data_IF_424729956293
#
_entry.id   IF_424729956293
#
_cell.length_a   1.000
_cell.length_b   1.000
_cell.length_c   1.000
_cell.angle_alpha   90.00
_cell.angle_beta   90.00
_cell.angle_gamma   90.00
#
_symmetry.space_group_name_H-M   'P 1'
#
loop_
_entity.id
_entity.type
_entity.pdbx_description
1 polymer ?
#
# COMPACT_ATOMS: atom_id res chain seq x y z
N UNK A 1 -12.77 13.59 -17.81
CA UNK A 1 -13.84 13.73 -16.52
C UNK A 1 -14.38 15.62 -16.45
N UNK A 2 -15.59 15.52 -16.79
CA UNK A 2 -15.97 17.17 -17.03
C UNK A 2 -15.73 17.52 -15.15
N UNK A 3 -15.78 18.60 -15.31
CA UNK A 3 -15.26 19.48 -13.85
C UNK A 3 -16.69 19.33 -13.13
N UNK A 4 -18.17 19.18 -13.82
CA UNK A 4 -19.60 18.67 -13.17
C UNK A 4 -19.28 16.87 -12.40
N UNK A 5 -18.93 16.15 -12.83
CA UNK A 5 -19.16 15.14 -12.41
C UNK A 5 -17.96 15.15 -11.06
N UNK A 6 -17.12 15.86 -11.04
CA UNK A 6 -15.78 15.76 -10.05
C UNK A 6 -16.17 16.45 -8.89
N UNK A 7 -17.64 17.55 -9.21
CA UNK A 7 -18.04 18.17 -7.93
C UNK A 7 -19.15 17.12 -7.64
N UNK A 8 -19.81 16.75 -8.39
CA UNK A 8 -21.26 15.91 -8.03
C UNK A 8 -20.90 14.74 -6.85
N UNK A 9 -19.36 14.16 -7.21
CA UNK A 9 -19.00 13.20 -6.57
C UNK A 9 -18.50 13.46 -4.99
N UNK A 10 -17.69 14.52 -4.89
CA UNK A 10 -17.81 15.69 -3.77
C UNK A 10 -18.73 15.65 -3.05
N UNK A 11 -19.71 16.32 -3.62
CA UNK A 11 -20.86 16.41 -2.58
C UNK A 11 -21.32 15.02 -2.34
N UNK A 12 -21.51 13.92 -3.24
CA UNK A 12 -22.14 12.44 -2.76
C UNK A 12 -21.51 12.01 -1.37
N UNK A 13 -20.05 12.42 -1.43
CA UNK A 13 -18.99 11.66 -0.36
C UNK A 13 -19.19 12.60 0.73
N UNK A 14 -20.01 14.25 0.37
CA UNK A 14 -19.76 14.80 2.05
C UNK A 14 -21.61 14.28 3.02
N UNK A 15 -22.15 14.12 1.45
CA UNK A 15 -23.56 13.76 2.36
C UNK A 15 -23.38 12.15 2.47
N UNK A 16 -22.55 11.02 1.61
CA UNK A 16 -22.15 10.08 2.63
C UNK A 16 -21.27 10.43 3.91
N UNK A 17 -20.36 11.06 4.52
CA UNK A 17 -19.88 11.69 5.50
C UNK A 17 -20.67 11.99 6.95
N UNK A 18 -21.68 12.70 5.89
CA UNK A 18 -22.66 12.97 6.84
C UNK A 18 -23.81 12.40 7.59
N UNK A 19 -24.19 11.13 6.82
CA UNK A 19 -25.16 10.11 7.44
C UNK A 19 -24.21 9.25 7.67
N UNK A 20 -22.73 9.09 7.94
CA UNK A 20 -22.06 7.98 8.43
C UNK A 20 -22.76 7.41 10.17
N UNK A 21 -23.06 8.27 10.81
CA UNK A 21 -23.54 7.60 12.30
C UNK A 21 -24.67 7.23 11.94
N UNK A 22 -25.95 7.70 11.65
CA UNK A 22 -26.94 7.33 11.12
C UNK A 22 -26.95 5.70 10.45
N UNK A 23 -26.44 5.60 9.77
CA UNK A 23 -25.78 4.03 8.95
C UNK A 23 -25.37 3.22 9.93
N UNK A 24 -24.18 3.38 10.78
CA UNK A 24 -23.58 2.85 12.08
C UNK A 24 -24.32 2.44 12.70
N UNK A 25 -25.40 3.31 13.20
CA UNK A 25 -26.50 2.81 13.94
C UNK A 25 -27.80 2.23 13.40
N UNK A 26 -27.80 2.51 12.21
CA UNK A 26 -28.96 1.35 11.32
C UNK A 26 -28.22 -0.09 11.07
N UNK A 27 -26.80 -0.48 11.04
CA UNK A 27 -25.99 -1.35 11.55
C UNK A 27 -25.90 -2.19 12.29
N UNK A 28 -25.47 -1.20 13.26
CA UNK A 28 -25.37 -1.79 14.66
C UNK A 28 -27.30 -2.42 15.19
N UNK A 29 -28.40 -1.79 14.54
CA UNK A 29 -29.49 -2.86 14.90
C UNK A 29 -29.49 -4.15 14.39
N UNK A 30 -29.16 -4.43 13.54
CA UNK A 30 -29.24 -5.61 12.71
C UNK A 30 -28.08 -6.96 13.15
N UNK A 31 -26.94 -6.47 14.26
CA UNK A 31 -25.89 -7.05 14.72
C UNK A 31 -26.38 -7.50 15.56
N UNK A 32 -25.60 -9.02 16.60
CA UNK A 32 -25.49 -9.40 17.52
C UNK A 32 -25.41 -8.60 18.79
N UNK A 33 -26.58 -8.30 19.96
CA UNK A 33 -26.31 -7.68 20.93
C UNK A 33 -24.78 -7.78 21.57
N UNK A 34 -23.55 -9.11 21.13
CA UNK A 34 -22.43 -9.30 21.97
C UNK A 34 -21.57 -8.42 21.13
N UNK A 35 -21.37 -8.79 20.19
CA UNK A 35 -21.06 -7.85 18.94
C UNK A 35 -20.80 -6.22 19.08
N UNK A 36 -22.21 -6.19 19.37
CA UNK A 36 -22.65 -4.63 18.68
C UNK A 36 -21.53 -4.20 20.84
N UNK A 37 -21.47 -4.44 21.62
CA UNK A 37 -20.64 -4.23 22.96
C UNK A 37 -18.69 -3.73 22.42
N UNK A 38 -18.70 -4.67 21.63
CA UNK A 38 -17.02 -4.81 21.59
C UNK A 38 -16.79 -4.22 20.25
N UNK A 39 -17.80 -3.59 19.84
CA UNK A 39 -17.72 -2.45 18.55
C UNK A 39 -17.55 -0.98 19.42
N UNK A 40 -16.75 -0.74 19.35
CA UNK A 40 -16.03 0.43 20.51
C UNK A 40 -15.69 1.89 19.78
N UNK A 41 -15.20 1.32 18.67
CA UNK A 41 -14.05 2.61 18.07
C UNK A 41 -12.85 2.43 18.67
N UNK A 42 -12.61 1.89 19.41
CA UNK A 42 -10.71 0.87 19.53
C UNK A 42 -10.28 0.69 18.87
N UNK A 43 -9.17 0.50 18.11
CA UNK A 43 -8.17 -0.12 17.64
C UNK A 43 -8.26 -1.59 17.88
N UNK A 44 -8.57 -2.04 18.60
CA UNK A 44 -8.88 -3.45 19.31
C UNK A 44 -10.24 -4.04 18.89
N UNK A 45 -10.89 -3.02 18.13
CA UNK A 45 -12.49 -3.41 17.69
C UNK A 45 -12.00 -3.96 16.56
N UNK A 46 -11.37 -3.36 15.55
CA UNK A 46 -10.96 -4.08 14.09
C UNK A 46 -10.98 -5.64 13.87
N UNK A 47 -10.78 -6.26 15.00
CA UNK A 47 -10.54 -7.74 14.82
C UNK A 47 -11.90 -8.35 15.03
N UNK A 48 -12.98 -7.91 15.91
CA UNK A 48 -14.11 -7.58 16.02
C UNK A 48 -14.85 -7.50 14.66
N UNK A 49 -14.53 -6.86 14.17
CA UNK A 49 -15.28 -6.40 12.55
C UNK A 49 -14.78 -7.11 11.37
N UNK A 50 -13.34 -7.58 11.39
CA UNK A 50 -12.27 -8.62 10.80
C UNK A 50 -13.24 -9.58 10.94
N UNK A 51 -13.31 -10.88 12.11
CA UNK A 51 -13.73 -11.56 12.27
C UNK A 51 -15.54 -11.82 11.91
N UNK A 52 -15.95 -10.80 12.20
CA UNK A 52 -17.42 -10.72 11.52
C UNK A 52 -17.72 -10.76 9.97
N UNK A 53 -16.46 -10.30 9.15
CA UNK A 53 -16.27 -9.90 7.71
C UNK A 53 -16.22 -11.29 7.18
N UNK A 54 -15.43 -12.41 8.20
CA UNK A 54 -14.94 -13.68 8.01
C UNK A 54 -16.32 -14.34 7.78
N UNK A 55 -17.25 -14.68 9.13
CA UNK A 55 -18.35 -15.26 8.87
C UNK A 55 -19.26 -14.76 8.38
N UNK A 56 -19.31 -13.35 7.72
CA UNK A 56 -20.58 -12.97 6.61
C UNK A 56 -20.21 -13.46 5.67
N UNK A 57 -18.82 -13.48 4.68
CA UNK A 57 -18.58 -13.65 3.62
C UNK A 57 -17.49 -14.96 3.32
N UNK A 58 -17.58 -15.83 2.66
CA UNK A 58 -16.72 -16.96 2.48
C UNK A 58 -15.58 -16.26 1.07
N UNK A 59 -16.28 -15.43 0.45
CA UNK A 59 -15.14 -14.99 -0.64
C UNK A 59 -15.33 -13.69 -0.97
N UNK A 60 -14.34 -12.89 -1.28
CA UNK A 60 -14.33 -11.79 -1.82
C UNK A 60 -15.48 -11.51 -3.09
N UNK A 61 -15.56 -12.27 -3.97
CA UNK A 61 -16.92 -12.06 -4.95
C UNK A 61 -17.89 -11.63 -4.25
N UNK A 62 -18.82 -12.65 -3.16
CA UNK A 62 -19.73 -12.64 -2.26
C UNK A 62 -19.91 -11.28 -1.87
N UNK A 63 -18.94 -10.90 -0.72
CA UNK A 63 -18.80 -9.85 -0.31
C UNK A 63 -19.28 -8.45 -1.16
N UNK A 64 -18.66 -8.29 -2.51
CA UNK A 64 -19.06 -7.43 -3.33
C UNK A 64 -20.21 -7.65 -4.80
N UNK A 65 -20.69 -8.78 -3.81
CA UNK A 65 -22.13 -8.22 -4.91
C UNK A 65 -23.08 -7.61 -4.87
N UNK A 66 -24.15 -6.48 -5.38
CA UNK A 66 -25.19 -5.67 -5.46
C UNK A 66 -25.51 -5.82 -4.20
N UNK A 67 -26.14 -6.60 -3.33
CA UNK A 67 -26.93 -6.97 -2.25
C UNK A 67 -26.26 -6.80 -1.19
N UNK A 68 -24.54 -6.99 -1.31
CA UNK A 68 -24.59 -6.48 0.06
C UNK A 68 -23.02 -5.12 0.49
N UNK A 69 -22.74 -4.65 -1.32
CA UNK A 69 -22.44 -3.20 -1.34
C UNK A 69 -22.45 -2.35 0.13
N UNK A 70 -23.85 -1.92 0.39
CA UNK A 70 -24.14 -1.23 1.34
C UNK A 70 -23.25 -1.43 2.91
N UNK A 71 -23.47 -2.62 3.37
CA UNK A 71 -23.54 -3.12 4.29
C UNK A 71 -21.82 -3.31 4.92
N UNK A 72 -21.19 -3.38 2.93
CA UNK A 72 -19.52 -3.57 3.08
C UNK A 72 -19.31 -2.12 3.39
N UNK A 73 -20.14 -1.17 2.99
CA UNK A 73 -20.09 0.28 2.90
C UNK A 73 -19.88 0.95 4.35
N UNK A 74 -21.05 0.07 5.09
CA UNK A 74 -20.92 0.39 6.30
C UNK A 74 -19.78 -0.29 7.18
N UNK A 75 -19.32 -1.27 6.84
CA UNK A 75 -18.22 -1.52 7.71
C UNK A 75 -17.18 -0.77 7.39
N UNK A 76 -16.68 -0.32 5.86
CA UNK A 76 -15.91 0.49 5.51
C UNK A 76 -15.95 1.94 6.32
N UNK A 77 -17.03 2.73 6.40
CA UNK A 77 -17.53 3.57 7.75
C UNK A 77 -16.51 3.29 9.09
N UNK A 78 -16.97 2.35 9.21
CA UNK A 78 -16.39 1.93 10.61
C UNK A 78 -15.23 1.79 11.36
N UNK A 79 -14.68 1.21 9.94
CA UNK A 79 -12.97 0.61 10.28
C UNK A 79 -12.47 2.34 9.78
N UNK A 80 -13.15 2.96 8.74
CA UNK A 80 -12.16 4.75 9.03
C UNK A 80 -11.98 5.40 10.10
N UNK A 81 -13.73 5.34 10.48
CA UNK A 81 -13.88 5.83 11.86
C UNK A 81 -13.21 5.69 13.26
N UNK A 82 -12.77 4.54 13.43
CA UNK A 82 -11.66 3.55 13.84
C UNK A 82 -10.40 4.58 13.85
N UNK A 83 -9.49 4.35 12.69
CA UNK A 83 -8.40 5.18 12.05
C UNK A 83 -8.78 7.09 12.81
N UNK A 84 -9.61 7.39 12.15
CA UNK A 84 -9.49 8.78 12.62
C UNK A 84 -9.91 8.86 13.56
N UNK A 85 -10.52 8.77 14.51
CA UNK A 85 -10.71 8.89 16.04
C UNK A 85 -9.82 7.97 16.60
N UNK A 86 -8.69 7.79 16.36
CA UNK A 86 -7.42 6.44 17.13
C UNK A 86 -6.08 7.39 16.32
N UNK A 87 -5.81 7.60 15.18
CA UNK A 87 -5.23 8.25 14.58
C UNK A 87 -4.80 9.82 14.73
N UNK A 88 -3.44 10.39 14.73
CA UNK A 88 -3.68 11.89 14.73
C UNK A 88 -3.67 12.61 13.11
N UNK A 89 -4.45 13.48 13.06
CA UNK A 89 -4.75 14.50 11.92
C UNK A 89 -5.09 13.49 10.83
N UNK A 90 -5.73 12.33 11.51
CA UNK A 90 -6.67 11.65 10.35
C UNK A 90 -8.01 11.87 9.86
N UNK A 91 -8.51 12.03 8.45
CA UNK A 91 -8.95 12.50 7.79
C UNK A 91 -9.93 11.97 6.58
N UNK A 92 -11.50 11.76 7.02
CA UNK A 92 -11.84 11.46 5.52
C UNK A 92 -11.24 12.16 3.68
N UNK A 93 -11.20 11.66 3.04
CA UNK A 93 -10.54 12.31 2.05
C UNK A 93 -11.10 11.30 0.55
N UNK A 94 -11.45 11.92 -0.61
CA UNK A 94 -11.55 11.07 -1.91
C UNK A 94 -10.56 12.18 -2.81
N UNK A 95 -10.38 10.68 -3.85
CA UNK A 95 -9.52 11.70 -5.00
C UNK A 95 -10.57 11.76 -6.05
N UNK A 96 -11.63 12.69 -6.55
CA UNK A 96 -12.66 12.49 -7.05
C UNK A 96 -12.34 12.59 -8.89
N UNK A 97 -11.12 12.54 -9.39
CA UNK A 97 -10.64 12.95 -10.61
C UNK A 97 -9.87 11.57 -11.09
N UNK A 98 -9.50 9.98 -10.13
CA UNK A 98 -9.15 8.99 -10.56
C UNK A 98 -9.85 8.56 -11.21
N UNK A 99 -11.42 8.19 -10.83
CA UNK A 99 -12.12 7.40 -11.78
C UNK A 99 -13.14 8.14 -12.72
N UNK A 100 -13.10 6.81 -13.96
CA UNK A 100 -13.77 7.68 -15.02
C UNK A 100 -15.41 6.56 -15.14
N UNK A 101 -15.63 6.37 -14.79
CA UNK A 101 -17.17 5.94 -14.34
C UNK A 101 -17.83 6.50 -13.16
N UNK A 102 -18.80 5.54 -13.11
CA UNK A 102 -20.18 6.51 -11.51
C UNK A 102 -19.69 4.99 -10.86
N UNK A 103 -19.70 5.31 -9.79
CA UNK A 103 -18.51 4.17 -9.04
C UNK A 103 -19.53 4.62 -7.54
N UNK A 104 -20.12 3.75 -6.71
CA UNK A 104 -20.46 4.33 -5.44
C UNK A 104 -19.21 4.98 -4.36
N UNK A 105 -19.78 5.17 -3.52
CA UNK A 105 -18.69 6.54 -2.36
C UNK A 105 -18.09 5.33 -1.95
N UNK A 106 -19.06 4.39 -1.54
CA UNK A 106 -18.00 3.29 -0.29
C UNK A 106 -17.04 2.37 -0.85
N UNK A 107 -16.35 2.78 -2.41
CA UNK A 107 -15.29 2.32 -3.25
C UNK A 107 -14.16 3.14 -3.11
N UNK A 108 -14.86 4.38 -2.46
CA UNK A 108 -13.73 5.79 -2.75
C UNK A 108 -13.09 6.25 -1.69
N UNK A 109 -14.05 6.04 -0.28
CA UNK A 109 -13.52 6.79 1.04
C UNK A 109 -12.35 6.14 1.37
N UNK A 110 -11.36 7.28 1.77
CA UNK A 110 -9.57 6.88 1.82
C UNK A 110 -9.68 7.94 2.96
N UNK A 111 -8.87 7.18 4.16
CA UNK A 111 -8.26 7.35 5.44
C UNK A 111 -7.18 8.84 4.96
N UNK A 112 -7.45 9.80 4.79
CA UNK A 112 -5.66 10.87 4.54
C UNK A 112 -5.30 11.39 5.94
N UNK A 113 -4.20 10.96 5.81
CA UNK A 113 -3.34 11.26 7.39
C UNK A 113 -2.19 12.42 7.09
N UNK A 114 -2.12 13.65 7.89
CA UNK A 114 -1.39 14.81 7.61
C UNK A 114 0.12 14.04 7.12
N UNK A 115 0.86 14.38 6.30
CA UNK A 115 1.96 13.66 5.98
C UNK A 115 2.39 11.94 5.43
N UNK A 116 1.24 11.78 5.36
CA UNK A 116 0.77 9.93 5.11
C UNK A 116 -0.02 10.47 3.72
N UNK A 117 0.62 9.14 3.14
CA UNK A 117 -0.64 8.99 1.78
C UNK A 117 -1.70 8.47 2.15
N UNK A 118 -2.62 9.08 1.17
CA UNK A 118 -4.53 8.69 1.86
C UNK A 118 -4.47 7.23 1.75
N UNK A 119 -4.98 6.73 2.43
CA UNK A 119 -5.69 5.03 2.65
C UNK A 119 -6.98 4.71 1.99
N UNK A 120 -6.88 3.64 0.92
CA UNK A 120 -8.30 3.72 0.72
C UNK A 120 -8.42 1.60 1.37
N UNK A 121 -9.20 1.82 2.37
CA UNK A 121 -9.84 1.04 3.32
C UNK A 121 -10.71 -0.35 2.50
N UNK A 122 -11.74 0.15 1.77
CA UNK A 122 -12.11 -0.89 0.68
C UNK A 122 -11.03 -2.03 -0.03
N UNK A 123 -10.24 -1.24 -0.42
CA UNK A 123 -9.46 -2.09 -0.45
C UNK A 123 -8.69 -3.56 0.01
N UNK A 124 -9.04 -3.37 1.35
CA UNK A 124 -8.69 -4.85 2.27
C UNK A 124 -9.55 -5.79 2.32
N UNK A 125 -10.68 -5.55 2.05
CA UNK A 125 -11.83 -6.72 2.23
C UNK A 125 -11.48 -7.67 1.39
N UNK A 126 -10.38 -7.78 0.28
CA UNK A 126 -10.15 -8.82 -0.32
C UNK A 126 -9.00 -9.44 0.13
N UNK A 127 -7.90 -8.57 0.82
CA UNK A 127 -6.92 -9.66 1.08
C UNK A 127 -7.17 -10.23 2.73
N UNK A 128 -8.26 -9.43 3.57
CA UNK A 128 -8.82 -9.90 4.61
C UNK A 128 -9.25 -11.47 4.60
N UNK A 129 -10.60 -11.14 3.46
CA UNK A 129 -10.97 -12.60 2.80
C UNK A 129 -10.35 -13.96 2.49
N UNK A 130 -8.71 -13.58 1.80
CA UNK A 130 -8.11 -14.40 1.42
C UNK A 130 -7.41 -15.03 2.50
N UNK A 131 -6.75 -14.40 3.02
CA UNK A 131 -6.00 -14.55 4.18
C UNK A 131 -6.69 -15.23 5.59
N UNK A 132 -7.59 -14.84 5.96
CA UNK A 132 -8.23 -15.14 7.02
C UNK A 132 -8.06 -15.56 8.18
N UNK A 133 -7.05 -14.51 8.37
CA UNK A 133 -6.14 -14.57 10.07
C UNK A 133 -7.26 -13.76 10.90
N UNK A 134 -7.53 -12.68 10.43
CA UNK A 134 -8.66 -12.30 11.70
C UNK A 134 -7.89 -11.58 12.34
N UNK A 135 -6.84 -10.81 11.91
CA UNK A 135 -5.99 -9.83 12.66
C UNK A 135 -5.54 -8.83 11.37
N UNK A 136 -5.53 -8.47 9.95
CA UNK A 136 -5.49 -7.73 9.06
C UNK A 136 -5.70 -6.70 9.71
N UNK A 137 -6.66 -6.14 9.77
CA UNK A 137 -7.36 -4.61 10.03
C UNK A 137 -6.08 -4.32 11.29
N UNK A 138 -5.68 -5.03 12.13
CA UNK A 138 -5.19 -4.16 13.45
C UNK A 138 -4.10 -4.00 12.87
N UNK A 139 -3.14 -5.42 12.58
CA UNK A 139 -1.70 -5.51 12.07
C UNK A 139 -1.51 -3.84 11.48
N UNK A 140 -2.72 -4.06 9.99
CA UNK A 140 -2.74 -2.35 9.40
C UNK A 140 -2.51 -1.53 10.23
N UNK A 141 -3.79 -1.12 10.98
CA UNK A 141 -4.03 -0.23 11.85
C UNK A 141 -2.33 0.34 12.84
N UNK A 142 -1.81 -0.96 12.96
CA UNK A 142 -0.67 -0.85 13.79
C UNK A 142 0.97 -0.61 13.29
N UNK A 143 0.68 -1.04 11.90
CA UNK A 143 1.75 -0.54 11.00
C UNK A 143 1.59 1.14 10.53
N UNK A 144 0.35 1.21 10.22
CA UNK A 144 0.00 2.58 9.82
C UNK A 144 0.65 3.80 11.39
N UNK A 145 0.38 3.62 12.61
CA UNK A 145 0.33 4.12 13.89
C UNK A 145 1.99 4.32 13.84
N UNK A 146 2.95 2.78 13.71
CA UNK A 146 4.12 3.20 13.75
C UNK A 146 4.91 4.06 12.73
N UNK A 147 4.06 3.80 11.51
CA UNK A 147 4.91 5.13 10.54
C UNK A 147 4.59 6.43 10.67
N UNK A 148 3.61 6.82 11.45
CA UNK A 148 3.00 8.39 11.71
C UNK A 148 4.02 8.65 12.92
N UNK A 149 4.60 7.82 13.66
CA UNK A 149 5.31 7.98 14.93
C UNK A 149 6.68 8.21 13.95
N UNK A 150 7.22 7.26 13.60
CA UNK A 150 8.60 7.29 12.89
C UNK A 150 8.46 9.02 11.99
N UNK A 151 7.48 9.36 11.15
CA UNK A 151 7.66 10.41 10.69
C UNK A 151 7.47 11.55 11.67
N UNK A 152 7.02 11.82 12.68
CA UNK A 152 6.95 12.42 14.10
C UNK A 152 8.75 12.83 14.38
N UNK A 153 9.43 11.65 14.70
CA UNK A 153 10.04 11.78 15.30
C UNK A 153 11.72 11.71 14.63
N UNK A 154 11.22 11.72 13.37
CA UNK A 154 12.01 12.55 12.26
C UNK A 154 11.55 14.15 12.09
N UNK A 155 10.64 14.26 12.14
CA UNK A 155 10.68 15.84 12.28
C UNK A 155 11.03 16.09 13.74
N UNK A 156 10.93 15.93 14.83
CA UNK A 156 11.39 16.61 16.04
C UNK A 156 12.72 16.20 15.59
N UNK A 157 13.54 15.30 15.31
CA UNK A 157 14.77 15.48 15.11
C UNK A 157 15.48 16.09 14.02
N UNK A 158 14.84 16.39 13.14
CA UNK A 158 15.29 17.87 11.87
C UNK A 158 15.55 18.90 12.74
N UNK A 159 14.92 19.39 13.59
CA UNK A 159 14.90 20.34 13.99
C UNK A 159 16.26 20.40 15.40
N UNK A 160 16.62 19.14 15.46
CA UNK A 160 18.49 19.15 15.92
C UNK A 160 19.57 19.45 14.72
N UNK A 161 19.25 19.41 13.59
CA UNK A 161 20.71 19.70 13.31
C UNK A 161 21.02 19.26 12.42
N UNK A 162 20.74 18.10 11.64
CA UNK A 162 21.35 17.34 10.34
C UNK A 162 19.71 17.17 9.53
N UNK A 163 20.07 18.04 8.57
CA UNK A 163 19.19 17.70 7.29
C UNK A 163 18.82 16.55 6.66
N UNK A 164 18.51 16.05 7.33
CA UNK A 164 17.52 14.26 6.41
C UNK A 164 16.48 14.59 5.24
N UNK A 165 16.42 14.48 4.07
CA UNK A 165 16.34 15.02 2.99
C UNK A 165 14.77 14.17 3.03
N UNK A 166 13.73 14.85 2.69
CA UNK A 166 12.47 15.08 2.83
C UNK A 166 12.07 14.15 1.24
N UNK A 167 12.04 12.99 0.66
CA UNK A 167 11.37 12.40 -0.37
C UNK A 167 10.27 13.40 -0.50
N UNK A 168 9.85 13.67 -1.76
CA UNK A 168 8.65 14.34 -2.00
C UNK A 168 7.72 12.70 -2.80
N UNK A 169 7.23 12.36 -1.82
CA UNK A 169 6.68 11.21 -2.34
C UNK A 169 5.48 11.18 -3.35
N UNK A 170 5.27 11.25 -4.04
CA UNK A 170 3.95 11.51 -5.20
C UNK A 170 3.07 10.59 -6.12
N UNK A 171 3.50 9.30 -5.10
CA UNK A 171 2.77 8.17 -5.53
C UNK A 171 3.13 6.69 -5.16
N UNK A 172 2.57 5.81 -5.26
CA UNK A 172 2.91 4.52 -4.31
C UNK A 172 1.99 3.28 -5.35
N UNK A 173 2.47 3.64 -6.99
CA UNK A 173 2.46 2.60 -7.89
C UNK A 173 3.24 1.71 -7.61
N UNK A 174 3.02 0.32 -8.36
CA UNK A 174 3.98 -0.97 -8.42
C UNK A 174 4.76 -1.09 -7.52
N UNK A 175 4.31 -1.77 -5.96
CA UNK A 175 5.36 -1.52 -5.20
C UNK A 175 6.03 -3.17 -4.85
N UNK A 176 7.32 -3.47 -4.64
CA UNK A 176 7.74 -4.33 -4.77
C UNK A 176 9.23 -3.96 -3.61
N UNK A 177 9.77 -5.49 -3.48
CA UNK A 177 10.90 -5.49 -2.68
C UNK A 177 11.69 -6.29 -3.36
N UNK A 178 13.35 -5.42 -2.96
CA UNK A 178 13.94 -6.20 -4.16
C UNK A 178 15.13 -7.25 -2.84
N UNK A 179 14.92 -7.91 -2.58
CA UNK A 179 15.54 -8.98 -1.03
C UNK A 179 17.23 -8.87 -2.31
N UNK A 180 18.28 -8.61 -0.98
CA UNK A 180 19.67 -8.58 -1.44
C UNK A 180 20.06 -9.56 -0.89
N UNK A 181 20.27 -10.85 -1.74
CA UNK A 181 21.25 -12.05 -1.34
C UNK A 181 22.68 -12.10 -1.80
N UNK A 182 22.97 -10.95 -1.94
CA UNK A 182 24.35 -10.79 -2.22
C UNK A 182 24.70 -9.46 -1.01
N UNK A 183 25.43 -9.02 -0.44
CA UNK A 183 25.31 -8.01 0.39
C UNK A 183 26.58 -7.15 -0.14
N UNK A 184 27.23 -7.43 -1.25
CA UNK A 184 27.84 -6.70 -1.98
C UNK A 184 26.60 -6.30 -2.82
N UNK A 185 25.48 -6.66 -3.00
CA UNK A 185 25.01 -5.74 -4.24
C UNK A 185 24.65 -4.44 -3.77
N UNK A 186 24.83 -3.67 -4.79
CA UNK A 186 24.93 -1.95 -4.40
C UNK A 186 23.63 -1.65 -5.29
N UNK A 187 23.33 -0.04 -5.09
CA UNK A 187 22.08 0.64 -5.77
C UNK A 187 23.21 1.17 -7.27
N UNK A 188 24.59 1.17 -7.00
CA UNK A 188 25.29 1.48 -7.84
C UNK A 188 25.43 0.67 -9.32
N UNK A 189 25.29 -0.78 -8.63
CA UNK A 189 25.14 -1.99 -9.91
C UNK A 189 23.53 -2.05 -10.44
N UNK A 190 22.43 -1.36 -9.75
CA UNK A 190 21.43 -1.36 -10.27
C UNK A 190 21.16 -0.41 -10.93
N UNK A 191 22.17 0.82 -11.11
CA UNK A 191 21.97 1.98 -11.50
C UNK A 191 22.82 1.44 -13.16
N UNK A 192 24.37 0.96 -13.16
CA UNK A 192 24.60 0.31 -13.84
C UNK A 192 23.50 -0.30 -14.76
N UNK A 193 23.06 -1.38 -14.42
CA UNK A 193 22.24 -1.93 -14.89
C UNK A 193 21.04 -1.49 -15.61
N UNK A 194 20.71 -0.63 -15.04
CA UNK A 194 19.23 0.11 -15.60
C UNK A 194 19.89 0.91 -16.53
N UNK A 195 21.12 1.52 -16.56
CA UNK A 195 21.57 2.30 -17.64
C UNK A 195 21.94 1.31 -19.06
N UNK A 196 22.30 0.03 -18.79
CA UNK A 196 22.42 -0.54 -19.85
C UNK A 196 20.86 -1.20 -20.77
N UNK A 197 20.41 -1.26 -19.53
CA UNK A 197 19.06 -1.64 -20.20
C UNK A 197 17.98 -1.08 -20.12
N UNK A 198 18.10 0.25 -20.42
CA UNK A 198 17.57 1.31 -21.22
C UNK A 198 18.25 1.84 -22.40
N UNK A 199 19.78 1.67 -22.26
CA UNK A 199 20.72 2.21 -23.53
C UNK A 199 19.87 0.63 -24.87
N UNK A 200 19.56 -0.41 -24.76
CA UNK A 200 19.17 -1.33 -25.64
C UNK A 200 17.75 -0.95 -25.91
N UNK A 201 17.24 -0.54 -25.68
CA UNK A 201 15.19 -0.22 -25.60
C UNK A 201 15.43 0.62 -26.50
N UNK A 202 15.06 0.52 -28.10
CA UNK A 202 14.95 1.57 -28.69
C UNK A 202 14.38 2.64 -28.72
N UNK A 203 15.41 3.65 -28.71
CA UNK A 203 15.30 5.40 -28.41
C UNK A 203 14.36 6.23 -28.59
N UNK A 204 13.21 5.56 -28.65
CA UNK A 204 12.00 6.59 -28.42
C UNK A 204 11.22 7.01 -26.61
N UNK A 205 12.13 6.39 -26.02
CA UNK A 205 11.80 6.69 -24.56
C UNK A 205 13.29 6.97 -24.05
N UNK A 206 13.29 8.36 -24.16
CA UNK A 206 14.71 8.79 -22.84
C UNK A 206 14.22 8.35 -21.64
N UNK A 207 14.67 7.50 -21.03
CA UNK A 207 14.77 7.36 -19.58
C UNK A 207 16.37 8.03 -19.30
N UNK A 208 15.74 8.50 -17.95
CA UNK A 208 17.05 9.11 -17.48
C UNK A 208 17.38 8.62 -15.88
N UNK A 209 18.82 8.67 -15.32
CA UNK A 209 18.90 8.02 -14.00
C UNK A 209 19.21 9.43 -13.42
N UNK A 210 18.84 8.96 -11.89
CA UNK A 210 19.56 10.00 -11.04
C UNK A 210 19.65 9.64 -9.64
N UNK A 211 20.91 9.69 -9.09
CA UNK A 211 21.08 9.20 -7.64
C UNK A 211 21.01 10.39 -6.77
N UNK A 212 19.76 11.57 -6.61
CA UNK A 212 19.83 12.39 -5.21
C UNK A 212 20.72 12.50 -4.12
N UNK A 213 20.85 10.51 -3.77
CA UNK A 213 21.28 10.39 -2.45
C UNK A 213 22.41 8.70 -2.82
N UNK A 214 23.56 8.21 -1.83
CA UNK A 214 23.48 7.10 -2.10
C UNK A 214 22.64 5.99 -1.94
N UNK A 215 21.86 6.21 -0.97
CA UNK A 215 20.35 5.12 -0.96
C UNK A 215 19.42 5.51 -1.86
N UNK A 216 19.15 5.96 -2.76
CA UNK A 216 18.08 6.31 -3.47
C UNK A 216 18.44 6.84 -4.75
N UNK A 217 17.81 6.10 -5.56
CA UNK A 217 17.87 6.17 -7.19
C UNK A 217 16.49 6.22 -7.81
N UNK A 218 16.50 7.15 -8.63
CA UNK A 218 15.52 7.77 -9.52
C UNK A 218 15.40 7.30 -10.90
N UNK A 219 14.60 6.99 -11.47
CA UNK A 219 14.45 6.31 -12.99
C UNK A 219 13.37 7.36 -13.41
N UNK A 220 13.94 7.76 -14.38
CA UNK A 220 12.80 9.45 -14.78
C UNK A 220 12.57 8.33 -16.40
N UNK A 221 11.33 8.11 -16.46
CA UNK A 221 10.47 8.14 -17.65
C UNK A 221 10.06 9.11 -18.26
N UNK A 222 9.56 8.98 -19.86
CA UNK A 222 8.52 10.19 -20.64
C UNK A 222 7.31 10.12 -19.32
N UNK A 223 6.77 11.50 -19.97
CA UNK A 223 5.87 12.18 -19.33
C UNK A 223 6.25 12.39 -17.76
N UNK A 224 7.33 12.83 -17.53
CA UNK A 224 7.91 13.00 -15.76
C UNK A 224 7.65 11.81 -14.59
N UNK A 225 7.13 11.07 -15.63
CA UNK A 225 6.73 9.68 -14.13
C UNK A 225 8.37 9.37 -13.93
N UNK A 226 8.55 8.46 -12.48
CA UNK A 226 9.55 8.16 -11.81
C UNK A 226 9.32 7.06 -11.62
N UNK A 227 10.34 6.15 -11.89
CA UNK A 227 10.88 4.77 -10.62
C UNK A 227 11.62 5.33 -9.25
N UNK A 228 10.75 4.49 -8.54
CA UNK A 228 11.99 5.01 -7.43
C UNK A 228 12.51 4.04 -6.53
N UNK A 229 13.71 3.90 -5.91
CA UNK A 229 14.24 2.50 -5.89
C UNK A 229 15.58 3.19 -4.78
N UNK A 230 14.35 2.45 -3.45
CA UNK A 230 15.38 3.13 -2.03
C UNK A 230 16.17 1.85 -1.67
N UNK A 231 17.47 1.88 -1.11
CA UNK A 231 17.71 0.81 -0.16
C UNK A 231 17.74 1.23 1.51
N UNK A 232 17.57 -0.12 1.77
CA UNK A 232 17.28 0.19 2.94
C UNK A 232 18.15 -0.79 3.82
N UNK A 233 19.01 -0.94 4.72
CA UNK A 233 19.82 -1.72 5.46
C UNK A 233 19.81 -1.77 7.13
N UNK A 234 18.96 -1.22 7.34
CA UNK A 234 18.35 -1.37 8.98
C UNK A 234 18.25 -2.66 9.61
N UNK A 235 18.17 -2.78 11.02
CA UNK A 235 17.98 -3.88 11.64
C UNK A 235 16.79 -4.83 11.13
N UNK A 236 15.74 -4.13 11.26
CA UNK A 236 14.10 -4.32 11.24
C UNK A 236 13.69 -4.90 9.38
N UNK A 237 14.99 -4.67 8.54
CA UNK A 237 14.83 -5.24 7.27
C UNK A 237 15.16 -7.14 7.38
N UNK A 238 16.20 -7.41 8.61
CA UNK A 238 16.44 -8.32 8.45
C UNK A 238 15.57 -9.29 9.31
N UNK A 239 14.78 -8.66 10.51
CA UNK A 239 13.80 -9.26 10.95
C UNK A 239 12.34 -9.58 10.27
N UNK A 240 12.23 -8.54 9.63
CA UNK A 240 10.99 -8.78 8.54
C UNK A 240 11.53 -9.92 7.59
N UNK A 241 12.65 -10.19 6.73
CA UNK A 241 13.35 -11.18 6.23
C UNK A 241 12.87 -12.48 6.72
N UNK A 242 13.48 -12.31 8.08
CA UNK A 242 13.28 -13.70 8.89
C UNK A 242 12.04 -13.90 9.10
N UNK A 243 10.89 -13.31 9.24
CA UNK A 243 9.76 -13.76 9.54
C UNK A 243 9.07 -14.11 8.00
N UNK A 244 9.52 -13.56 6.65
CA UNK A 244 8.96 -14.11 5.12
C UNK A 244 9.24 -14.86 5.08
N UNK A 245 10.62 -15.64 5.51
CA UNK A 245 11.08 -16.67 5.39
C UNK A 245 10.69 -18.08 5.89
N UNK A 246 10.08 -17.63 7.38
CA UNK A 246 9.07 -18.14 7.81
C UNK A 246 8.27 -18.85 7.81
N UNK A 247 7.15 -17.80 6.89
CA UNK A 247 5.69 -17.49 6.66
C UNK A 247 5.62 -18.43 5.04
N UNK A 248 7.56 -17.83 4.30
CA UNK A 248 7.08 -18.31 3.20
C UNK A 248 6.74 -20.04 2.72
N UNK A 249 5.92 -20.22 1.96
CA UNK A 249 5.28 -21.54 1.38
C UNK A 249 5.36 -22.20 0.41
N UNK A 250 6.36 -21.40 -1.02
CA UNK A 250 6.46 -21.67 -2.26
C UNK A 250 8.18 -22.35 -2.37
N UNK A 251 8.29 -22.93 -3.03
CA UNK A 251 9.73 -23.67 -3.64
C UNK A 251 10.67 -23.17 -4.66
N UNK A 252 10.30 -22.12 -5.68
CA UNK A 252 11.42 -22.03 -6.32
C UNK A 252 12.12 -20.80 -5.87
N UNK A 253 12.49 -20.03 -4.41
CA UNK A 253 13.23 -19.36 -3.59
C UNK A 253 13.73 -20.06 -2.21
N UNK A 254 15.10 -19.96 -2.23
CA UNK A 254 15.48 -20.58 -0.64
C UNK A 254 14.95 -19.82 0.52
N UNK A 255 14.31 -21.16 1.35
CA UNK A 255 14.13 -19.51 2.62
C UNK A 255 15.19 -19.27 3.52
N UNK A 256 16.16 -20.21 3.36
CA UNK A 256 17.80 -19.63 3.57
C UNK A 256 18.33 -18.36 2.63
N UNK A 257 18.08 -18.44 1.76
CA UNK A 257 18.43 -17.38 0.88
C UNK A 257 17.55 -16.19 1.61
N UNK A 258 16.13 -16.11 1.60
CA UNK A 258 15.44 -15.07 2.24
C UNK A 258 15.74 -14.54 3.45
N UNK A 259 15.61 -15.55 4.53
CA UNK A 259 16.45 -15.40 6.02
C UNK A 259 17.76 -14.13 6.35
N UNK A 260 18.39 -14.80 4.99
CA UNK A 260 20.22 -14.16 5.38
C UNK A 260 20.29 -12.24 4.57
N UNK A 261 18.93 -12.28 4.17
CA UNK A 261 18.83 -10.57 3.34
C UNK A 261 19.05 -9.82 4.61
N UNK A 262 19.96 -9.03 4.69
CA UNK A 262 20.13 -8.16 5.74
C UNK A 262 19.65 -6.64 4.97
N UNK A 263 19.46 -6.63 4.01
CA UNK A 263 19.68 -5.45 3.31
C UNK A 263 18.29 -5.81 2.30
N UNK A 264 17.21 -4.74 1.38
CA UNK A 264 16.64 -4.78 0.26
C UNK A 264 16.73 -3.28 -0.25
N UNK A 265 16.27 -3.53 -1.38
CA UNK A 265 15.65 -2.12 -2.29
C UNK A 265 14.22 -1.86 -2.05
N UNK A 266 13.63 -1.12 -1.45
CA UNK A 266 12.44 -0.57 -2.37
C UNK A 266 11.95 -0.03 -3.37
N UNK A 267 10.93 -0.62 -4.11
CA UNK A 267 10.61 0.02 -5.73
C UNK A 267 8.88 0.30 -5.52
N UNK A 268 8.87 1.51 -5.87
CA UNK A 268 7.49 1.47 -6.45
C UNK A 268 7.23 3.24 -7.78
N UNK A 269 6.68 3.06 -8.02
CA UNK A 269 6.81 4.10 -9.37
C UNK A 269 5.84 5.27 -8.59
N UNK A 270 5.52 6.60 -8.98
CA UNK A 270 4.62 7.87 -8.86
C UNK A 270 2.96 7.19 -9.11
N UNK A 271 2.24 7.78 -8.77
CA UNK A 271 1.27 7.62 -9.05
C UNK A 271 0.38 7.52 -10.78
N UNK A 272 0.32 6.33 -10.92
CA UNK A 272 -0.18 5.81 -12.75
C UNK A 272 -1.46 5.15 -12.55
N UNK A 273 -2.86 6.19 -12.22
CA UNK A 273 -4.16 5.90 -12.32
C UNK A 273 -4.18 5.46 -13.67
N UNK A 274 -3.90 5.51 -14.76
CA UNK A 274 -3.90 5.26 -16.47
C UNK A 274 -3.12 3.84 -16.27
N UNK A 275 -2.44 3.29 -15.78
CA UNK A 275 -1.20 2.03 -15.97
C UNK A 275 -0.88 2.25 -17.05
N UNK A 276 -0.21 3.82 -17.35
CA UNK A 276 0.59 4.23 -18.75
C UNK A 276 2.66 3.88 -18.71
N UNK A 277 2.30 3.20 -17.27
CA UNK A 277 4.04 2.89 -17.40
C UNK A 277 3.71 1.00 -16.91
N UNK A 278 2.53 0.35 -16.76
CA UNK A 278 2.49 -0.94 -16.25
C UNK A 278 3.65 -1.75 -17.31
N UNK A 279 3.59 -1.64 -18.57
CA UNK A 279 4.08 -2.52 -19.46
C UNK A 279 5.90 -2.37 -19.30
N UNK A 280 6.28 -0.81 -18.83
CA UNK A 280 7.16 -0.49 -18.39
C UNK A 280 7.86 -1.02 -16.96
N UNK A 281 7.55 -1.01 -16.17
CA UNK A 281 7.16 -1.68 -14.96
C UNK A 281 7.27 -2.96 -15.10
N UNK A 282 6.55 -4.03 -15.69
CA UNK A 282 6.70 -5.35 -16.07
C UNK A 282 7.84 -5.76 -16.66
N UNK A 283 8.16 -5.14 -17.82
CA UNK A 283 9.79 -5.36 -18.22
C UNK A 283 10.56 -5.54 -17.33
N UNK A 284 10.54 -4.29 -16.80
CA UNK A 284 12.03 -3.98 -15.86
C UNK A 284 12.15 -5.54 -15.11
N UNK A 285 10.87 -5.16 -14.06
CA UNK A 285 10.79 -6.72 -13.34
C UNK A 285 11.23 -7.86 -13.92
N UNK A 286 10.29 -8.28 -15.38
CA UNK A 286 10.85 -9.36 -15.85
C UNK A 286 12.04 -9.94 -16.47
N UNK A 287 13.39 -8.14 -16.33
CA UNK A 287 14.47 -8.89 -16.67
C UNK A 287 15.06 -8.74 -15.23
N UNK A 288 14.74 -8.21 -14.30
CA UNK A 288 15.52 -8.28 -13.05
C UNK A 288 15.58 -9.06 -12.40
N UNK A 289 14.29 -10.32 -12.39
CA UNK A 289 14.00 -11.37 -11.83
C UNK A 289 15.16 -12.50 -11.95
N UNK A 290 16.03 -12.29 -13.16
CA UNK A 290 17.15 -13.02 -13.46
C UNK A 290 18.47 -12.67 -12.90
N UNK A 291 18.65 -11.38 -12.56
CA UNK A 291 19.66 -10.38 -12.12
C UNK A 291 20.14 -11.18 -10.90
N UNK A 292 21.26 -11.87 -10.86
CA UNK A 292 22.28 -12.40 -9.74
C UNK A 292 22.39 -11.65 -8.39
N UNK A 293 21.89 -12.04 -6.96
CA UNK A 293 21.94 -11.37 -5.91
C UNK A 293 20.42 -10.70 -5.53
N UNK A 294 19.53 -10.88 -6.50
CA UNK A 294 18.17 -10.26 -6.30
C UNK A 294 17.03 -11.73 -5.90
N UNK A 295 16.30 -11.05 -5.14
CA UNK A 295 14.95 -11.64 -4.90
C UNK A 295 13.87 -10.96 -4.99
N UNK A 296 13.01 -10.61 -5.86
CA UNK A 296 11.95 -9.71 -6.01
C UNK A 296 10.61 -10.28 -5.40
N UNK A 297 9.88 -9.86 -4.32
CA UNK A 297 8.99 -10.28 -3.54
C UNK A 297 8.00 -9.07 -3.98
N UNK A 298 6.82 -9.69 -4.18
CA UNK A 298 5.10 -8.86 -4.33
C UNK A 298 4.37 -8.57 -3.06
N UNK A 299 5.02 -7.56 -2.55
CA UNK A 299 3.72 -7.46 -1.47
C UNK A 299 2.49 -7.61 -1.57
N UNK A 300 1.96 -7.47 -2.54
CA UNK A 300 0.34 -7.20 -2.78
C UNK A 300 -0.33 -8.31 -3.36
N UNK A 301 0.80 -9.41 -3.57
CA UNK A 301 -0.06 -11.01 -3.72
C UNK A 301 0.67 -11.44 -3.00
N UNK A 302 1.86 -11.30 -1.90
CA UNK A 302 2.79 -12.14 -1.13
C UNK A 302 3.37 -13.55 -1.40
N UNK A 303 4.02 -13.11 -2.56
CA UNK A 303 5.00 -13.96 -3.38
C UNK A 303 5.93 -13.45 -4.29
N UNK A 304 6.50 -14.45 -4.37
CA UNK A 304 8.33 -14.27 -5.23
C UNK A 304 7.60 -13.85 -6.61
N UNK A 305 8.76 -13.33 -7.62
CA UNK A 305 7.92 -12.90 -9.04
C UNK A 305 9.04 -14.17 -9.82
N UNK A 306 9.94 -15.01 -9.18
CA UNK A 306 10.90 -15.80 -9.38
C UNK A 306 9.68 -17.23 -9.82
N UNK A 307 8.55 -16.86 -8.85
CA UNK A 307 7.58 -18.54 -9.18
C UNK A 307 6.46 -18.03 -10.51
N UNK A 308 6.58 -16.89 -11.07
CA UNK A 308 5.93 -16.07 -12.28
C UNK A 308 6.59 -16.53 -13.47
#
# INVERSE_FOLDING_TARGET
MTNLKIEERRTSFEQWIENSQERLKMWFAKLPDQLVKELDFSPDSLDKVEEYILNRFDHYTAAFSEDNLEEIGTMVTYIGEVFIKNLAKANWYIHPDEFKEEVKNELYASVKIEGFTSYKIFLEIPPILNSRTGKELSKLFQLIQRRILEIQNEKDNKDSGNEKVTIEERGYAYQYMFLLTDPKYTLQQLQTWLETFYQKMIMEQKASLELPFPQYLLLHLRGNYRFHFIHKDEDWVKEESAEMADNYRGDAVSKDQIRQCASRIEFYGDEDPQMDYFNEQFSLLHQLKDEPGLLIFDYLNNQFIQEM
#
